data_IF_477366021942
#
_entry.id   IF_477366021942
#
_cell.length_a   1.000
_cell.length_b   1.000
_cell.length_c   1.000
_cell.angle_alpha   90.00
_cell.angle_beta   90.00
_cell.angle_gamma   90.00
#
_symmetry.space_group_name_H-M   'P 1'
#
loop_
_entity.id
_entity.type
_entity.pdbx_description
1 polymer ?
#
# COMPACT_ATOMS: atom_id res chain seq x y z
N UNK A 1 1.35 -27.52 2.75
CA UNK A 1 1.23 -26.62 1.87
C UNK A 1 0.41 -25.79 2.98
N UNK A 2 -0.74 -26.19 3.46
CA UNK A 2 -1.63 -25.41 4.40
C UNK A 2 -1.31 -24.71 5.35
N UNK A 3 -0.19 -25.49 6.57
CA UNK A 3 0.03 -25.20 7.32
C UNK A 3 1.00 -23.97 7.45
N UNK A 4 2.01 -24.15 6.09
CA UNK A 4 3.14 -22.86 6.21
C UNK A 4 1.81 -21.60 5.83
N UNK A 5 1.00 -21.77 5.16
CA UNK A 5 0.27 -20.18 4.44
C UNK A 5 -0.88 -19.43 5.64
N UNK A 6 -1.21 -20.48 6.34
CA UNK A 6 -2.02 -20.20 8.15
C UNK A 6 -0.67 -19.55 8.86
N UNK A 7 0.71 -19.72 8.89
CA UNK A 7 1.49 -18.91 9.58
C UNK A 7 1.77 -17.92 8.95
N UNK A 8 2.09 -17.58 7.74
CA UNK A 8 2.62 -16.62 6.95
C UNK A 8 1.72 -15.30 7.45
N UNK A 9 0.20 -15.44 7.06
CA UNK A 9 -0.85 -14.67 7.35
C UNK A 9 -0.94 -13.80 8.90
N UNK A 10 -0.71 -15.11 9.84
CA UNK A 10 -0.47 -14.46 11.42
C UNK A 10 1.28 -13.88 11.38
N UNK A 11 1.43 -13.90 10.97
CA UNK A 11 3.34 -13.15 10.71
C UNK A 11 2.94 -11.88 10.26
N UNK A 12 1.95 -11.60 9.34
CA UNK A 12 1.91 -10.10 8.28
C UNK A 12 1.31 -9.28 9.19
N UNK A 13 0.05 -9.94 9.91
CA UNK A 13 -0.77 -9.55 10.53
C UNK A 13 0.05 -8.84 11.81
N UNK A 14 0.85 -9.53 12.50
CA UNK A 14 1.25 -9.06 13.75
C UNK A 14 2.19 -7.88 13.58
N UNK A 15 2.92 -7.42 12.23
CA UNK A 15 3.56 -6.74 12.02
C UNK A 15 3.21 -5.71 11.38
N UNK A 16 1.62 -5.44 11.02
CA UNK A 16 0.79 -4.68 10.84
C UNK A 16 0.26 -3.87 12.88
N UNK A 17 0.62 -4.64 13.67
CA UNK A 17 0.03 -4.17 14.84
C UNK A 17 1.43 -3.39 15.54
N UNK A 18 2.25 -3.72 15.41
CA UNK A 18 3.86 -2.50 15.80
C UNK A 18 3.00 -1.26 16.02
N UNK A 19 3.78 -0.97 17.46
CA UNK A 19 3.22 0.32 18.15
C UNK A 19 3.36 1.55 17.10
N UNK A 20 4.36 1.73 16.43
CA UNK A 20 4.51 2.82 15.85
C UNK A 20 3.78 3.05 14.41
N UNK A 21 3.35 1.55 14.21
CA UNK A 21 1.91 1.42 13.42
C UNK A 21 0.98 2.12 13.09
N UNK A 22 0.54 2.11 15.00
CA UNK A 22 -0.65 2.39 15.35
C UNK A 22 -0.61 3.94 15.44
N UNK A 23 0.73 4.10 15.87
CA UNK A 23 0.26 5.58 15.77
C UNK A 23 0.63 6.56 14.71
N UNK A 24 1.20 5.93 13.82
CA UNK A 24 1.03 6.95 12.26
C UNK A 24 -0.22 6.86 11.93
N UNK A 25 -0.88 5.72 11.85
CA UNK A 25 -2.07 5.35 11.72
C UNK A 25 -3.62 6.39 12.23
N UNK A 26 -2.87 6.85 13.84
CA UNK A 26 -3.74 7.71 14.55
C UNK A 26 -3.33 8.90 14.68
N UNK A 27 -2.37 9.55 13.94
CA UNK A 27 -1.93 10.63 13.58
C UNK A 27 -3.03 11.16 12.17
N UNK A 28 -2.75 10.17 11.23
CA UNK A 28 -3.64 10.46 10.47
C UNK A 28 -5.14 10.50 10.52
N UNK A 29 -5.28 9.62 11.09
CA UNK A 29 -7.02 10.37 11.75
C UNK A 29 -7.52 10.87 12.24
N UNK A 30 -6.31 11.74 13.11
CA UNK A 30 -6.63 12.88 13.76
C UNK A 30 -6.49 14.32 12.77
N UNK A 31 -6.01 13.78 11.62
CA UNK A 31 -6.32 14.66 10.88
C UNK A 31 -4.75 15.77 10.47
N UNK A 32 -3.50 14.98 11.07
CA UNK A 32 -2.52 15.61 10.47
C UNK A 32 -2.17 15.12 9.50
N UNK A 33 -1.55 16.41 8.55
CA UNK A 33 -1.70 16.48 7.26
C UNK A 33 0.39 16.22 7.20
N UNK A 34 0.93 16.48 7.44
CA UNK A 34 2.80 15.96 7.35
C UNK A 34 2.87 14.62 8.03
N UNK A 35 3.41 13.98 7.89
CA UNK A 35 3.34 12.43 8.79
C UNK A 35 4.50 11.30 7.79
N UNK A 36 5.95 11.97 8.13
CA UNK A 36 7.07 11.84 7.88
C UNK A 36 7.63 10.07 8.18
N UNK A 37 7.22 9.13 7.10
CA UNK A 37 8.02 7.75 7.59
C UNK A 37 9.16 7.71 6.09
N UNK A 38 9.88 6.77 7.67
CA UNK A 38 11.49 6.81 6.52
C UNK A 38 11.98 5.41 7.07
N UNK A 39 13.16 5.03 6.24
CA UNK A 39 13.75 3.78 6.32
C UNK A 39 12.81 2.31 5.78
N UNK A 40 11.60 2.75 4.79
CA UNK A 40 10.72 2.01 4.48
C UNK A 40 11.89 1.32 2.68
N UNK A 41 12.21 0.13 2.44
CA UNK A 41 12.05 -0.27 1.37
C UNK A 41 11.98 -1.35 0.96
N UNK A 42 11.87 -1.46 -0.14
CA UNK A 42 11.48 -2.36 -1.04
C UNK A 42 10.04 -3.14 -0.64
N UNK A 43 9.46 -4.12 -0.55
CA UNK A 43 8.02 -4.31 -0.39
C UNK A 43 7.64 -3.90 1.34
N UNK A 44 8.57 -3.61 2.35
CA UNK A 44 7.92 -2.79 3.17
C UNK A 44 7.29 -1.44 3.17
N UNK A 45 7.35 -0.80 1.57
CA UNK A 45 6.49 0.18 1.54
C UNK A 45 5.11 -0.52 1.00
N UNK A 46 4.98 -1.81 0.76
CA UNK A 46 3.36 -2.21 0.43
C UNK A 46 2.88 -2.62 1.58
N UNK A 47 3.66 -3.25 2.37
CA UNK A 47 3.07 -3.15 3.94
C UNK A 47 2.48 -2.69 4.69
N UNK A 48 3.62 -1.56 4.69
CA UNK A 48 3.44 -0.25 5.34
C UNK A 48 1.48 0.43 4.63
N UNK A 49 1.62 0.43 3.00
CA UNK A 49 0.24 1.06 2.42
C UNK A 49 -0.56 0.32 2.99
N UNK A 50 -0.26 -1.04 2.69
CA UNK A 50 -1.83 -2.62 3.17
C UNK A 50 -2.44 -2.53 4.47
N UNK A 51 -1.42 -2.03 5.25
CA UNK A 51 -1.65 -1.89 6.88
C UNK A 51 -2.55 -0.75 7.20
N UNK A 52 -1.84 0.47 6.64
CA UNK A 52 -2.70 1.47 7.11
C UNK A 52 -4.04 1.88 6.31
N UNK A 53 -4.22 1.12 5.09
CA UNK A 53 -5.16 1.13 4.63
C UNK A 53 -6.63 -0.10 5.77
N UNK A 54 -5.71 -0.87 6.30
CA UNK A 54 -6.82 -1.83 7.34
C UNK A 54 -6.98 -0.82 8.88
N UNK A 55 -6.16 -0.24 8.89
CA UNK A 55 -6.34 0.78 10.17
C UNK A 55 -7.59 2.14 9.53
N UNK A 56 -7.20 2.81 8.35
CA UNK A 56 -7.90 4.29 8.07
C UNK A 56 -9.27 3.30 7.53
N UNK A 57 -9.44 2.62 7.03
CA UNK A 57 -10.62 1.90 6.41
C UNK A 57 -11.68 2.64 5.16
N UNK A 58 -10.49 3.73 4.57
CA UNK A 58 -11.09 4.18 3.64
C UNK A 58 -9.91 4.70 2.06
N UNK A 59 -10.06 5.13 1.30
CA UNK A 59 -9.58 4.91 -0.15
C UNK A 59 -8.28 5.53 0.12
N UNK A 60 -6.80 4.86 -0.47
CA UNK A 60 -5.65 5.63 -0.41
C UNK A 60 -5.40 5.92 -2.04
N UNK A 61 -4.87 7.01 -2.02
CA UNK A 61 -4.40 7.33 -3.24
C UNK A 61 -2.66 7.52 -3.05
N UNK A 62 -2.19 6.62 -3.79
CA UNK A 62 -0.49 6.05 -3.41
C UNK A 62 0.10 6.91 -4.60
N UNK A 63 1.20 7.84 -4.63
CA UNK A 63 2.11 8.76 -5.59
C UNK A 63 3.17 8.38 -5.49
N UNK A 64 3.71 7.62 -6.93
CA UNK A 64 5.45 7.17 -6.32
C UNK A 64 6.00 8.23 -7.85
N UNK A 65 6.84 8.43 -7.41
CA UNK A 65 7.83 9.65 -8.35
C UNK A 65 8.44 8.77 -9.73
N UNK A 66 8.16 8.00 -9.82
CA UNK A 66 8.27 7.31 -11.37
C UNK A 66 7.33 6.55 -11.70
N UNK A 67 6.86 6.17 -12.78
CA UNK A 67 5.88 5.13 -13.44
C UNK A 67 6.83 3.77 -13.40
N UNK A 68 7.98 3.52 -13.92
CA UNK A 68 8.61 2.24 -13.49
C UNK A 68 8.62 1.59 -12.33
N UNK A 69 8.28 1.79 -10.81
CA UNK A 69 7.93 1.07 -9.89
C UNK A 69 6.29 1.18 -9.42
N UNK A 70 5.38 1.13 -10.68
CA UNK A 70 4.19 1.51 -10.14
C UNK A 70 3.41 -0.24 -9.83
N UNK A 71 4.06 -0.63 -11.00
CA UNK A 71 3.40 -2.42 -11.04
C UNK A 71 3.80 -3.36 -9.90
N UNK A 72 5.25 -2.88 -9.77
CA UNK A 72 5.99 -3.81 -8.82
C UNK A 72 5.44 -3.37 -7.16
N UNK A 73 4.97 -2.12 -7.31
CA UNK A 73 4.27 -1.64 -6.43
C UNK A 73 3.20 -1.80 -5.78
N UNK A 74 2.51 -2.39 -7.00
CA UNK A 74 0.69 -2.48 -7.03
C UNK A 74 0.74 -3.82 -6.45
N UNK A 75 1.69 -4.80 -7.23
CA UNK A 75 1.36 -6.42 -6.98
C UNK A 75 1.87 -6.52 -5.65
N UNK A 76 3.05 -6.02 -5.10
CA UNK A 76 3.35 -6.09 -3.38
C UNK A 76 2.32 -5.27 -2.52
N UNK A 77 1.71 -4.24 -3.15
CA UNK A 77 0.40 -4.07 -2.15
C UNK A 77 -1.15 -4.94 -2.34
N UNK A 78 -1.08 -5.56 -3.24
CA UNK A 78 -2.40 -6.24 -3.83
C UNK A 78 -2.17 -7.86 -3.13
N UNK A 79 -0.75 -8.46 -2.77
CA UNK A 79 -0.70 -9.18 -1.77
C UNK A 79 -0.71 -8.72 -0.66
N UNK A 80 -0.18 -8.27 0.16
CA UNK A 80 -0.48 -7.83 1.52
C UNK A 80 -1.67 -7.41 1.92
N UNK A 81 -2.54 -6.64 1.19
CA UNK A 81 -3.73 -5.78 1.17
C UNK A 81 -4.70 -7.49 1.30
N UNK A 82 -5.03 -8.49 0.30
CA UNK A 82 -5.35 -9.35 0.16
C UNK A 82 -4.97 -10.64 2.05
N UNK A 83 -3.73 -10.57 2.15
CA UNK A 83 -3.26 -11.35 3.71
C UNK A 83 -3.93 -10.46 4.46
N UNK A 84 -3.75 -8.98 4.41
CA UNK A 84 -4.21 -8.10 5.82
C UNK A 84 -5.90 -7.92 5.86
N UNK A 85 -6.28 -8.15 4.88
CA UNK A 85 -7.96 -7.75 4.47
C UNK A 85 -8.66 -9.03 4.10
N UNK A 86 -8.93 -9.72 4.86
CA UNK A 86 -9.94 -10.96 4.20
C UNK A 86 -11.35 -10.48 4.03
N UNK A 87 -11.24 -10.95 2.44
CA UNK A 87 -12.78 -10.90 2.10
C UNK A 87 -12.29 -9.47 1.16
N UNK A 88 -11.79 -8.65 0.88
CA UNK A 88 -11.31 -7.66 0.01
C UNK A 88 -11.27 -8.50 -1.53
N UNK A 89 -11.97 -8.00 -2.21
CA UNK A 89 -11.63 -8.15 -4.09
C UNK A 89 -10.65 -7.23 -4.76
N UNK A 90 -10.04 -7.74 -5.65
CA UNK A 90 -8.71 -6.66 -6.25
C UNK A 90 -9.23 -5.59 -5.97
N UNK A 91 -9.01 -4.80 -4.74
CA UNK A 91 -8.91 -3.14 -4.73
C UNK A 91 -7.93 -2.25 -5.08
N UNK A 92 -6.77 -2.53 -5.82
CA UNK A 92 -5.65 -1.86 -5.95
C UNK A 92 -5.59 -2.28 -7.45
N UNK A 93 -5.65 -0.81 -8.13
CA UNK A 93 -5.78 -0.45 -9.56
C UNK A 93 -4.53 0.42 -9.73
N UNK A 94 -3.73 0.41 -10.69
CA UNK A 94 -2.73 1.78 -11.33
C UNK A 94 -3.91 2.75 -11.77
N UNK A 95 -3.40 3.88 -11.55
CA UNK A 95 -3.90 5.10 -12.36
C UNK A 95 -2.98 5.24 -13.66
N UNK A 96 -3.45 4.72 -14.92
CA UNK A 96 -2.73 4.77 -16.01
C UNK A 96 -2.00 6.01 -16.33
N UNK A 97 -0.37 5.96 -16.99
CA UNK A 97 0.09 7.19 -17.60
C UNK A 97 -0.21 7.22 -19.05
N UNK A 98 -0.35 9.00 -19.60
CA UNK A 98 -0.67 8.81 -20.88
C UNK A 98 0.20 8.15 -22.28
N UNK A 99 1.19 7.54 -21.26
CA UNK A 99 2.35 7.24 -22.16
C UNK A 99 3.18 8.23 -23.64
N UNK A 100 2.47 9.55 -23.52
CA UNK A 100 2.69 10.87 -24.50
C UNK A 100 3.01 12.24 -23.24
N UNK A 101 4.15 12.86 -23.98
CA UNK A 101 4.03 14.37 -23.11
C UNK A 101 2.35 14.82 -23.47
N UNK A 102 2.08 15.76 -22.45
CA UNK A 102 0.80 16.14 -22.69
C UNK A 102 0.87 17.76 -23.50
N UNK A 103 2.17 18.05 -23.72
CA UNK A 103 2.21 19.06 -24.58
C UNK A 103 2.66 18.70 -26.02
N UNK A 104 2.89 17.17 -26.63
CA UNK A 104 3.15 16.84 -27.81
C UNK A 104 2.43 16.66 -28.67
N UNK A 105 1.27 17.28 -28.66
CA UNK A 105 -0.27 17.41 -29.92
C UNK A 105 -0.74 16.34 -30.01
N UNK A 106 -0.11 14.81 -29.35
CA UNK A 106 -0.11 13.55 -29.39
C UNK A 106 -1.88 13.08 -28.40
N UNK A 107 -2.51 12.65 -29.54
CA UNK A 107 -3.42 11.79 -28.46
C UNK A 107 -3.01 10.88 -27.79
N UNK A 108 -3.36 10.62 -26.53
CA UNK A 108 -3.04 9.56 -25.20
C UNK A 108 -3.63 8.36 -26.03
#
# INVERSE_FOLDING_TARGET
MEILEKRIHKIIARISEVADFRRIASEALRGEIDIVVSGLSGSARALFIAGLWQFLRRPLIVVTPQDRGVEALRTDVAYFHRELNSNGAERVCPFPAWETDPYAGLTP
#
